data_IF_156019775571
#
_entry.id   IF_156019775571
#
_cell.length_a   1.000
_cell.length_b   1.000
_cell.length_c   1.000
_cell.angle_alpha   90.00
_cell.angle_beta   90.00
_cell.angle_gamma   90.00
#
_symmetry.space_group_name_H-M   'P 1'
#
loop_
_entity.id
_entity.type
_entity.pdbx_description
1 polymer ?
#
# COMPACT_ATOMS: atom_id res chain seq x y z
N UNK A 1 -32.71 12.05 1.69
CA UNK A 1 -33.17 13.83 2.03
C UNK A 1 -31.31 14.68 1.46
N UNK A 2 -30.33 14.05 1.40
CA UNK A 2 -29.15 14.68 1.63
C UNK A 2 -28.80 15.53 0.20
N UNK A 3 -29.86 14.78 -1.17
CA UNK A 3 -29.78 15.21 -2.62
C UNK A 3 -29.82 16.55 -2.87
N UNK A 4 -30.94 17.33 -2.51
CA UNK A 4 -30.87 18.63 -2.98
C UNK A 4 -29.98 19.50 -1.92
N UNK A 5 -29.61 19.85 -0.96
CA UNK A 5 -28.89 20.51 -0.19
C UNK A 5 -27.36 20.35 -1.15
N UNK A 6 -26.72 19.36 -1.54
CA UNK A 6 -25.52 19.39 -1.96
C UNK A 6 -25.50 20.06 -3.69
N UNK A 7 -26.55 19.74 -4.03
CA UNK A 7 -26.78 20.57 -5.48
C UNK A 7 -26.78 22.13 -5.09
N UNK A 8 -27.64 22.38 -4.40
CA UNK A 8 -27.72 24.03 -3.77
C UNK A 8 -26.43 24.38 -3.48
N UNK A 9 -25.45 23.86 -2.60
CA UNK A 9 -24.14 23.98 -2.05
C UNK A 9 -22.99 24.32 -3.18
N UNK A 10 -23.33 23.35 -4.00
CA UNK A 10 -22.74 23.40 -5.32
C UNK A 10 -22.23 24.39 -6.28
N UNK A 11 -23.76 24.81 -6.18
CA UNK A 11 -24.38 25.77 -6.95
C UNK A 11 -24.00 27.42 -6.53
N UNK A 12 -23.71 27.29 -5.74
CA UNK A 12 -23.79 28.82 -4.35
C UNK A 12 -22.18 28.73 -4.48
N UNK A 13 -21.77 27.84 -4.65
CA UNK A 13 -19.80 27.56 -4.74
C UNK A 13 -19.36 27.89 -6.09
N UNK A 14 -19.89 27.62 -7.26
CA UNK A 14 -19.97 27.72 -8.50
C UNK A 14 -19.92 29.36 -8.92
N UNK A 15 -21.42 30.27 -8.48
CA UNK A 15 -21.91 31.40 -8.44
C UNK A 15 -20.71 32.18 -7.43
N UNK A 16 -20.12 32.00 -6.33
CA UNK A 16 -18.97 32.54 -5.57
C UNK A 16 -18.09 33.00 -6.51
N UNK A 17 -17.29 31.98 -6.88
CA UNK A 17 -16.20 31.59 -7.57
C UNK A 17 -15.95 32.13 -8.99
N UNK A 18 -17.51 32.40 -9.58
CA UNK A 18 -17.30 32.50 -11.20
C UNK A 18 -16.91 31.27 -12.03
N UNK A 19 -17.11 29.85 -11.70
CA UNK A 19 -16.42 29.33 -12.27
C UNK A 19 -17.36 28.21 -12.64
N UNK A 20 -17.46 26.93 -13.18
CA UNK A 20 -18.24 25.88 -13.53
C UNK A 20 -17.35 24.71 -13.19
N UNK A 21 -17.49 23.73 -11.52
CA UNK A 21 -16.83 23.04 -11.14
C UNK A 21 -17.28 21.72 -11.95
N UNK A 22 -18.29 21.89 -12.30
CA UNK A 22 -18.93 19.99 -12.75
C UNK A 22 -19.90 20.61 -14.06
N UNK A 23 -19.62 19.61 -15.09
CA UNK A 23 -20.56 19.70 -16.34
C UNK A 23 -21.41 18.36 -16.47
N UNK A 24 -23.03 18.23 -17.28
CA UNK A 24 -23.30 16.81 -17.21
C UNK A 24 -22.73 16.32 -18.51
N UNK A 25 -22.72 15.02 -18.55
CA UNK A 25 -22.51 13.97 -19.85
C UNK A 25 -23.33 12.82 -19.76
N UNK A 26 -23.40 12.22 -20.82
CA UNK A 26 -23.90 11.05 -21.02
C UNK A 26 -23.55 10.07 -19.98
N UNK A 27 -22.86 10.41 -18.65
CA UNK A 27 -22.47 9.28 -17.91
C UNK A 27 -22.57 9.55 -16.77
N UNK A 28 -23.41 11.03 -16.54
CA UNK A 28 -23.37 11.95 -15.32
C UNK A 28 -22.56 12.73 -15.34
N UNK A 29 -22.33 13.57 -14.10
CA UNK A 29 -21.90 14.78 -13.88
C UNK A 29 -20.24 14.25 -13.58
N UNK A 30 -19.42 15.55 -14.30
CA UNK A 30 -18.44 15.17 -15.05
C UNK A 30 -17.50 16.62 -14.29
N UNK A 31 -16.31 16.52 -13.81
CA UNK A 31 -15.70 17.67 -13.45
C UNK A 31 -15.27 18.35 -14.74
N UNK A 32 -15.00 19.18 -14.87
CA UNK A 32 -14.39 20.72 -15.94
C UNK A 32 -12.92 20.72 -15.14
N UNK A 33 -12.33 21.23 -16.52
CA UNK A 33 -10.98 21.23 -16.41
C UNK A 33 -10.63 22.78 -15.22
N UNK A 34 -11.55 23.66 -15.26
CA UNK A 34 -11.56 24.80 -14.06
C UNK A 34 -12.39 23.92 -12.72
N UNK A 35 -13.11 22.71 -12.41
CA UNK A 35 -13.23 22.20 -11.28
C UNK A 35 -12.37 21.13 -11.11
N UNK A 36 -11.44 20.33 -11.80
CA UNK A 36 -10.57 19.67 -11.26
C UNK A 36 -9.19 20.18 -10.26
N UNK A 37 -8.99 21.48 -11.57
CA UNK A 37 -8.15 22.71 -10.15
C UNK A 37 -8.80 23.36 -9.34
N UNK A 38 -10.14 23.59 -9.19
CA UNK A 38 -10.51 23.76 -7.83
C UNK A 38 -10.38 22.34 -6.83
N UNK A 39 -11.32 21.65 -7.34
CA UNK A 39 -11.37 20.23 -6.41
C UNK A 39 -9.79 20.02 -5.94
N UNK A 40 -8.52 20.15 -6.56
CA UNK A 40 -7.53 20.27 -5.93
C UNK A 40 -7.02 21.61 -4.55
N UNK A 41 -7.39 22.14 -5.24
CA UNK A 41 -6.91 23.49 -4.30
C UNK A 41 -8.41 23.06 -2.79
N UNK A 42 -9.39 22.67 -2.94
CA UNK A 42 -10.36 22.86 -2.21
C UNK A 42 -9.93 21.72 -0.98
N UNK A 43 -9.40 19.96 -1.35
CA UNK A 43 -8.89 19.52 -0.94
C UNK A 43 -7.34 19.98 0.16
N UNK A 44 -6.64 20.38 -0.79
CA UNK A 44 -5.62 20.69 -0.01
C UNK A 44 -5.88 21.84 1.34
N UNK A 45 -6.91 22.46 1.40
CA UNK A 45 -7.74 23.46 2.45
C UNK A 45 -7.92 22.56 3.60
N UNK A 46 -9.23 21.42 3.10
CA UNK A 46 -9.72 20.65 3.79
C UNK A 46 -8.73 19.85 4.54
N UNK A 47 -7.48 19.34 3.83
CA UNK A 47 -6.33 18.85 4.70
C UNK A 47 -5.97 19.58 5.78
N UNK A 48 -5.57 21.20 5.60
CA UNK A 48 -4.97 21.57 6.25
C UNK A 48 -5.92 21.90 8.07
N UNK A 49 -7.08 21.91 7.45
CA UNK A 49 -8.47 22.22 8.55
C UNK A 49 -8.73 20.75 9.62
N UNK A 50 -8.46 19.56 8.81
CA UNK A 50 -8.34 17.92 9.28
C UNK A 50 -7.19 18.31 9.80
N UNK A 51 -5.98 18.69 9.73
CA UNK A 51 -4.62 19.12 10.36
C UNK A 51 -4.95 20.20 11.78
N UNK A 52 -5.66 20.92 11.83
CA UNK A 52 -5.65 21.91 12.70
C UNK A 52 -6.38 21.06 14.04
N UNK A 53 -7.91 20.63 13.43
CA UNK A 53 -8.46 19.51 14.35
C UNK A 53 -7.88 18.12 14.93
N UNK A 54 -7.09 17.85 13.77
CA UNK A 54 -6.18 16.68 14.62
C UNK A 54 -5.12 17.52 15.79
N UNK A 55 -4.51 18.05 15.80
CA UNK A 55 -3.69 19.19 16.41
C UNK A 55 -4.11 19.63 17.60
N UNK A 56 -4.87 19.90 17.40
CA UNK A 56 -6.16 20.45 18.64
C UNK A 56 -6.95 19.61 19.57
N UNK A 57 -6.86 19.02 19.28
CA UNK A 57 -7.26 17.40 20.05
C UNK A 57 -6.13 16.44 20.47
N UNK A 58 -5.24 16.88 19.90
CA UNK A 58 -4.03 16.32 20.77
C UNK A 58 -2.92 17.08 21.89
N UNK A 59 -3.48 18.36 21.49
CA UNK A 59 -3.10 19.00 22.52
C UNK A 59 -3.71 19.20 23.84
N UNK A 60 -4.76 18.37 23.71
CA UNK A 60 -5.76 17.91 25.08
C UNK A 60 -5.41 16.11 25.49
N UNK A 61 -4.10 15.64 25.10
CA UNK A 61 -3.57 14.33 25.51
C UNK A 61 -4.04 12.97 25.04
N UNK A 62 -5.49 13.60 24.38
CA UNK A 62 -6.49 12.05 23.97
C UNK A 62 -6.56 10.98 23.01
N UNK A 63 -5.90 11.37 21.80
CA UNK A 63 -5.98 10.84 20.58
C UNK A 63 -4.63 10.14 19.96
N UNK A 64 -4.45 8.81 19.78
CA UNK A 64 -3.11 8.25 19.10
C UNK A 64 -3.89 8.22 17.59
N UNK A 65 -3.27 8.95 16.48
CA UNK A 65 -4.18 9.08 15.10
C UNK A 65 -3.18 8.47 14.36
N UNK A 66 -2.85 7.75 13.28
CA UNK A 66 -2.47 6.76 12.37
C UNK A 66 -2.54 6.72 11.30
N UNK A 67 -2.52 7.15 9.67
CA UNK A 67 -3.36 6.95 8.65
C UNK A 67 -1.84 6.67 7.62
N UNK A 68 -1.59 5.02 7.20
CA UNK A 68 -1.06 5.02 6.44
C UNK A 68 -1.50 3.97 5.56
N UNK A 69 -1.04 3.99 4.27
CA UNK A 69 -0.81 3.31 3.01
C UNK A 69 0.11 2.34 2.74
N UNK A 70 -0.24 1.26 2.46
CA UNK A 70 0.80 0.13 2.87
C UNK A 70 0.80 -1.26 1.32
N UNK A 71 1.91 -1.17 1.04
CA UNK A 71 1.92 -2.38 -0.04
C UNK A 71 1.12 -3.64 0.56
N UNK A 72 1.31 -4.80 -0.02
CA UNK A 72 0.96 -6.34 0.24
C UNK A 72 2.30 -6.98 1.06
N UNK A 73 2.92 -6.28 1.82
CA UNK A 73 4.02 -6.37 3.14
C UNK A 73 3.70 -6.89 4.35
N UNK A 74 4.10 -8.07 4.72
CA UNK A 74 3.71 -8.81 5.78
C UNK A 74 4.15 -8.17 7.13
N UNK A 75 5.60 -7.74 6.85
CA UNK A 75 6.64 -7.02 8.33
C UNK A 75 5.98 -5.17 8.20
N UNK A 76 5.62 -4.80 7.04
CA UNK A 76 4.29 -3.56 7.31
C UNK A 76 3.31 -4.26 8.29
N UNK A 77 2.66 -5.05 7.84
CA UNK A 77 1.44 -5.29 8.77
C UNK A 77 1.53 -5.42 10.53
N UNK A 78 2.77 -5.81 10.56
CA UNK A 78 3.54 -6.44 11.56
C UNK A 78 3.88 -5.13 12.42
N UNK A 79 4.05 -4.30 11.85
CA UNK A 79 4.79 -3.07 12.39
C UNK A 79 3.24 -2.23 12.45
N UNK A 80 2.24 -2.22 12.10
CA UNK A 80 1.13 -1.73 12.38
C UNK A 80 0.57 -2.70 13.76
N UNK A 81 0.58 -3.78 13.82
CA UNK A 81 0.57 -4.24 14.54
C UNK A 81 1.20 -3.99 15.94
N UNK A 82 2.27 -3.89 16.10
CA UNK A 82 3.67 -3.83 17.47
C UNK A 82 2.90 -2.27 17.92
N UNK A 83 2.02 -1.08 16.66
CA UNK A 83 1.91 -0.50 16.76
C UNK A 83 0.67 0.09 17.75
N UNK A 84 -0.36 -0.97 17.52
CA UNK A 84 -1.36 -1.18 17.92
C UNK A 84 -1.35 -1.48 19.24
N UNK A 85 -0.37 -2.46 19.69
CA UNK A 85 -0.10 -3.38 20.86
C UNK A 85 0.32 -1.77 21.91
N UNK A 86 1.38 -0.80 21.03
CA UNK A 86 1.68 0.13 21.95
C UNK A 86 0.91 1.25 22.24
N UNK A 87 -0.15 1.70 21.62
CA UNK A 87 -1.03 2.88 21.71
C UNK A 87 -2.50 2.11 22.39
N UNK A 88 -2.13 0.78 22.48
CA UNK A 88 -3.73 0.13 23.33
C UNK A 88 -3.81 0.87 24.64
N UNK A 89 -3.17 1.89 25.35
CA UNK A 89 -3.28 2.50 26.68
C UNK A 89 -3.85 3.71 26.40
N UNK A 90 -3.90 4.35 25.32
CA UNK A 90 -4.68 5.84 24.43
C UNK A 90 -6.41 5.57 24.91
N UNK A 91 -6.22 6.82 25.59
CA UNK A 91 -8.10 6.97 25.46
C UNK A 91 -9.13 7.19 24.16
N UNK A 92 -8.29 7.76 23.64
CA UNK A 92 -8.45 7.70 22.16
C UNK A 92 -7.69 6.83 20.94
N UNK A 93 -8.11 5.85 20.26
CA UNK A 93 -7.18 5.71 19.32
C UNK A 93 -8.10 5.37 17.74
N UNK A 94 -7.35 6.07 16.83
CA UNK A 94 -7.76 6.08 15.41
C UNK A 94 -6.95 5.67 14.41
N UNK A 95 -6.88 4.49 14.13
CA UNK A 95 -5.38 3.98 12.97
C UNK A 95 -6.60 3.50 11.73
N UNK A 96 -5.85 4.04 10.87
CA UNK A 96 -6.31 3.96 8.96
C UNK A 96 -5.05 3.02 8.52
N UNK A 97 -5.23 1.88 8.25
CA UNK A 97 -4.33 0.89 7.69
C UNK A 97 -4.97 0.44 6.36
N UNK A 98 -4.60 0.88 5.22
CA UNK A 98 -4.56 0.84 3.54
C UNK A 98 -3.73 0.00 3.16
N UNK A 99 -4.30 -1.37 2.37
CA UNK A 99 -3.73 -1.88 0.99
C UNK A 99 -3.51 -0.98 0.01
N UNK A 100 -2.37 -0.65 -0.53
CA UNK A 100 -2.54 -0.26 -1.81
C UNK A 100 -1.06 -0.29 -2.59
N UNK A 101 -1.42 -0.05 -3.75
CA UNK A 101 -0.68 -0.37 -4.88
C UNK A 101 0.21 0.98 -4.87
N UNK A 102 1.84 1.37 -5.30
CA UNK A 102 2.19 2.28 -4.93
C UNK A 102 2.23 3.67 -5.68
N UNK A 103 1.14 3.71 -6.52
CA UNK A 103 0.62 5.22 -7.37
C UNK A 103 -1.27 5.55 -6.44
N UNK A 104 -1.58 4.48 -6.33
CA UNK A 104 -2.56 4.50 -4.99
C UNK A 104 -2.41 5.06 -4.07
N UNK A 105 -1.17 4.81 -3.09
CA UNK A 105 -0.52 4.98 -2.34
C UNK A 105 0.06 6.62 -2.21
N UNK A 106 0.63 6.70 -3.30
CA UNK A 106 0.92 8.62 -3.25
C UNK A 106 0.01 9.41 -3.31
N UNK A 107 -1.58 8.36 -3.96
CA UNK A 107 -3.00 9.82 -4.04
C UNK A 107 -3.28 9.56 -2.59
N UNK A 108 -3.19 8.55 -1.92
CA UNK A 108 -3.60 8.29 -0.34
C UNK A 108 -2.66 9.76 0.24
N UNK A 109 -1.77 9.56 -0.02
CA UNK A 109 -0.74 10.93 0.35
C UNK A 109 -0.96 12.12 -0.11
N UNK A 110 -1.18 12.58 -1.21
CA UNK A 110 -1.13 13.42 -1.87
C UNK A 110 -2.64 14.27 -2.22
N UNK A 111 -3.46 13.27 -1.63
CA UNK A 111 -4.94 13.76 -1.62
C UNK A 111 -6.28 13.34 -0.88
N UNK A 112 -6.07 12.03 -0.49
CA UNK A 112 -6.42 11.73 1.26
C UNK A 112 -6.69 11.67 2.14
N UNK A 113 -5.98 12.45 2.59
CA UNK A 113 -5.13 12.82 3.79
C UNK A 113 -4.51 11.84 5.01
N UNK A 114 -3.89 11.20 3.88
CA UNK A 114 -3.27 9.65 4.54
C UNK A 114 -1.67 10.66 4.83
N UNK A 115 -0.73 10.75 5.95
CA UNK A 115 0.61 11.17 6.00
C UNK A 115 1.71 10.05 5.17
N UNK A 116 1.90 8.45 5.30
CA UNK A 116 2.16 7.74 5.38
C UNK A 116 2.02 6.99 4.14
N UNK A 117 2.75 6.65 3.55
CA UNK A 117 3.09 5.45 2.36
C UNK A 117 3.98 4.75 1.96
N UNK A 118 4.22 3.35 1.68
CA UNK A 118 5.30 2.73 1.90
C UNK A 118 4.97 2.00 0.45
N UNK A 119 5.34 2.83 -0.14
CA UNK A 119 5.71 2.05 -1.60
C UNK A 119 6.87 1.16 -1.76
N UNK A 120 6.40 -0.13 -2.80
CA UNK A 120 7.09 -1.02 -3.43
C UNK A 120 7.17 -0.91 -4.94
N UNK A 121 8.09 -1.02 -5.52
CA UNK A 121 8.11 -0.82 -6.74
C UNK A 121 9.90 -1.70 -7.12
N UNK A 122 10.03 -2.05 -8.39
CA UNK A 122 11.07 -2.88 -9.16
C UNK A 122 12.27 -1.05 -9.09
N UNK A 123 12.98 -2.29 -8.66
CA UNK A 123 14.52 -0.84 -8.58
C UNK A 123 14.92 -0.54 -9.95
N UNK A 124 14.62 -0.93 -11.16
CA UNK A 124 14.27 -0.19 -12.49
C UNK A 124 13.39 0.96 -12.93
N UNK A 125 12.51 1.17 -11.76
CA UNK A 125 11.46 1.90 -11.39
C UNK A 125 11.67 3.50 -10.80
N UNK A 126 12.92 3.42 -10.21
CA UNK A 126 13.51 4.45 -9.36
C UNK A 126 13.69 5.82 -9.80
N UNK A 127 14.18 6.08 -10.74
CA UNK A 127 14.10 6.88 -11.68
C UNK A 127 12.86 7.68 -11.66
N UNK A 128 11.82 7.03 -11.84
CA UNK A 128 10.61 7.61 -12.23
C UNK A 128 9.95 7.92 -10.83
N UNK A 129 9.47 7.07 -10.19
CA UNK A 129 8.76 7.14 -8.51
C UNK A 129 10.06 8.78 -7.61
N UNK A 130 11.30 8.14 -7.60
CA UNK A 130 12.11 9.36 -7.53
C UNK A 130 11.87 10.93 -8.06
N UNK A 131 11.46 11.21 -9.29
CA UNK A 131 11.55 12.10 -9.86
C UNK A 131 9.75 12.44 -9.50
N UNK A 132 8.74 11.56 -9.66
CA UNK A 132 7.72 11.92 -8.82
C UNK A 132 7.40 12.74 -7.60
N UNK A 133 7.99 12.25 -6.76
CA UNK A 133 8.18 12.52 -5.43
C UNK A 133 8.76 13.39 -5.38
N UNK A 134 9.73 13.88 -5.85
CA UNK A 134 10.55 15.48 -5.82
C UNK A 134 9.95 16.29 -6.28
N UNK A 135 8.79 16.06 -7.53
CA UNK A 135 8.17 17.55 -8.31
C UNK A 135 6.76 17.21 -6.97
N UNK A 136 6.39 16.79 -6.05
CA UNK A 136 5.33 17.16 -4.98
C UNK A 136 5.84 17.23 -3.55
N UNK A 137 7.29 17.85 -3.54
CA UNK A 137 7.41 18.27 -1.89
C UNK A 137 7.31 16.60 -1.29
N UNK A 138 7.63 15.29 -1.72
CA UNK A 138 7.23 14.67 -0.80
C UNK A 138 8.97 13.88 -1.04
N UNK A 139 9.11 13.61 0.89
CA UNK A 139 10.41 12.91 1.63
C UNK A 139 10.29 11.49 1.22
N UNK A 140 11.39 10.87 1.12
CA UNK A 140 11.75 9.29 0.78
C UNK A 140 12.47 8.77 1.90
N UNK A 141 12.28 7.63 2.15
CA UNK A 141 12.93 6.64 2.57
C UNK A 141 13.29 5.18 2.25
N UNK A 142 14.16 4.80 1.88
CA UNK A 142 14.47 3.32 1.61
C UNK A 142 14.42 2.56 2.88
N UNK A 143 13.53 1.76 2.89
CA UNK A 143 13.23 0.48 4.19
C UNK A 143 13.87 -0.72 4.00
N UNK A 144 13.38 -0.96 2.64
CA UNK A 144 14.26 -2.55 2.38
C UNK A 144 14.02 -2.61 0.70
N UNK A 145 15.10 -3.14 0.36
CA UNK A 145 15.55 -3.89 -0.64
C UNK A 145 15.70 -5.58 -0.33
N UNK A 146 14.48 -5.65 -1.51
CA UNK A 146 14.66 -7.84 -1.61
C UNK A 146 14.73 -8.02 -2.82
N UNK A 147 14.47 -9.44 -3.14
CA UNK A 147 14.01 -10.22 -4.34
C UNK A 147 12.84 -11.03 -3.95
N UNK A 148 12.23 -10.99 -4.54
CA UNK A 148 10.54 -12.26 -4.65
C UNK A 148 10.92 -13.62 -4.16
N UNK A 149 10.68 -14.31 -3.57
CA UNK A 149 10.71 -15.69 -3.49
C UNK A 149 9.73 -16.98 -3.28
N UNK A 150 10.00 -18.09 -3.91
CA UNK A 150 8.59 -18.68 -3.45
C UNK A 150 8.32 -19.14 -2.17
N UNK A 151 6.79 -18.47 -1.74
CA UNK A 151 6.20 -18.87 -0.33
C UNK A 151 5.64 -20.27 -0.88
N UNK A 152 5.78 -20.73 -0.15
CA UNK A 152 5.04 -22.21 -0.15
C UNK A 152 4.92 -23.32 1.22
N UNK A 153 3.71 -23.78 1.25
CA UNK A 153 3.37 -24.87 2.45
C UNK A 153 4.52 -25.91 2.57
N UNK A 154 5.11 -25.89 4.22
CA UNK A 154 5.93 -26.90 4.36
C UNK A 154 6.11 -28.14 3.88
N UNK A 155 5.21 -28.77 4.10
CA UNK A 155 4.91 -30.08 3.30
C UNK A 155 4.74 -30.34 1.46
N UNK A 156 4.80 -28.71 0.86
CA UNK A 156 5.10 -28.86 -0.12
C UNK A 156 6.16 -29.61 -0.66
N UNK A 157 5.80 -30.82 -2.22
CA UNK A 157 7.13 -31.16 -2.76
C UNK A 157 8.21 -29.93 -3.36
N UNK A 158 7.75 -28.95 -3.13
CA UNK A 158 8.72 -27.35 -3.53
C UNK A 158 9.78 -27.33 -2.59
N UNK A 159 9.18 -27.09 -1.39
CA UNK A 159 9.68 -27.09 -0.19
C UNK A 159 11.41 -27.74 0.14
N UNK A 160 10.96 -29.20 -0.48
CA UNK A 160 12.21 -30.08 -0.28
C UNK A 160 13.24 -30.19 -1.02
N UNK A 161 13.02 -29.74 -2.67
CA UNK A 161 13.90 -29.51 -3.38
C UNK A 161 13.80 -28.65 -4.14
N UNK A 162 15.49 -28.42 -4.54
CA UNK A 162 15.54 -26.55 -5.27
C UNK A 162 14.75 -26.63 -6.90
N UNK A 163 14.23 -25.77 -7.17
CA UNK A 163 13.61 -25.12 -8.42
C UNK A 163 14.90 -24.46 -9.26
N UNK A 164 14.88 -25.05 -10.43
CA UNK A 164 15.99 -24.48 -11.16
C UNK A 164 15.37 -23.70 -12.66
N UNK A 165 14.13 -24.74 -12.67
CA UNK A 165 13.43 -23.43 -14.10
C UNK A 165 11.86 -23.81 -13.52
N UNK A 166 11.87 -22.21 -14.23
CA UNK A 166 10.26 -21.84 -14.34
C UNK A 166 9.20 -22.76 -14.64
N UNK A 167 9.59 -23.56 -15.40
CA UNK A 167 9.03 -24.09 -16.05
C UNK A 167 8.29 -25.63 -15.12
N UNK A 168 9.31 -26.15 -13.87
CA UNK A 168 8.78 -27.03 -13.09
C UNK A 168 7.40 -26.68 -12.43
N UNK A 169 7.16 -25.32 -12.06
CA UNK A 169 6.21 -25.14 -11.07
C UNK A 169 4.68 -24.84 -12.34
N UNK A 170 5.03 -24.94 -13.11
CA UNK A 170 3.76 -25.11 -14.16
C UNK A 170 2.32 -26.18 -13.51
N UNK A 171 3.08 -27.29 -12.96
CA UNK A 171 2.65 -28.60 -11.99
C UNK A 171 1.82 -28.36 -10.72
N UNK A 172 2.27 -26.70 -10.38
CA UNK A 172 1.66 -26.29 -9.50
C UNK A 172 0.73 -25.40 -8.84
N UNK A 173 0.05 -24.51 -8.46
CA UNK A 173 -1.44 -23.75 -8.47
C UNK A 173 -0.60 -22.79 -8.03
N UNK A 174 -0.49 -21.95 -8.83
CA UNK A 174 -0.05 -20.33 -8.59
C UNK A 174 -1.45 -19.31 -8.27
N UNK A 175 -0.97 -18.48 -6.82
CA UNK A 175 -1.35 -17.95 -6.21
C UNK A 175 -1.21 -16.28 -6.65
N UNK A 176 -1.96 -15.25 -6.87
CA UNK A 176 -1.43 -14.64 -7.83
C UNK A 176 -2.79 -13.21 -6.67
N UNK A 177 -2.24 -11.78 -5.93
CA UNK A 177 -2.63 -10.80 -5.79
C UNK A 177 -2.87 -10.08 -7.28
N UNK A 178 -4.10 -9.22 -7.45
CA UNK A 178 -4.11 -8.76 -8.56
C UNK A 178 -4.57 -7.14 -8.67
N UNK A 179 -4.16 -6.59 -7.91
CA UNK A 179 -3.32 -5.52 -7.58
C UNK A 179 -2.44 -4.60 -8.01
N UNK A 180 -1.88 -5.30 -8.57
CA UNK A 180 -0.29 -4.97 -9.08
C UNK A 180 -0.46 -4.21 -10.56
N UNK A 181 -0.93 -3.23 -10.32
CA UNK A 181 -0.63 -2.69 -11.98
C UNK A 181 0.30 -1.37 -12.24
N UNK A 182 1.18 -0.89 -12.75
CA UNK A 182 1.55 0.48 -12.99
C UNK A 182 1.14 0.73 -13.72
N UNK A 183 0.64 2.49 -13.91
CA UNK A 183 -0.48 3.09 -15.03
C UNK A 183 1.02 2.90 -16.29
N UNK A 184 0.05 2.48 -17.22
CA UNK A 184 0.37 2.32 -18.52
C UNK A 184 0.80 1.12 -19.10
N UNK A 185 1.27 0.12 -18.23
CA UNK A 185 1.06 -1.06 -18.86
C UNK A 185 0.22 -1.71 -18.53
N UNK A 186 -0.50 -2.35 -19.60
CA UNK A 186 -1.46 -3.59 -19.98
C UNK A 186 -0.76 -4.89 -19.95
N UNK A 187 -0.78 -4.90 -18.47
CA UNK A 187 0.18 -6.51 -18.02
C UNK A 187 0.69 -6.42 -16.59
N UNK A 188 0.87 -7.07 -15.83
CA UNK A 188 1.19 -7.57 -14.47
C UNK A 188 2.78 -7.15 -14.73
N UNK A 189 3.56 -6.55 -13.89
CA UNK A 189 4.82 -6.17 -13.67
C UNK A 189 5.55 -6.81 -13.26
N UNK A 190 4.87 -8.48 -13.61
CA UNK A 190 5.69 -9.48 -12.27
C UNK A 190 6.18 -10.70 -14.05
N UNK A 191 7.18 -10.06 -14.37
CA UNK A 191 8.13 -10.57 -15.55
C UNK A 191 8.35 -12.21 -15.31
N UNK A 192 7.63 -12.34 -14.81
CA UNK A 192 7.58 -14.36 -13.72
C UNK A 192 6.68 -14.85 -13.98
N UNK A 193 5.46 -14.23 -14.13
CA UNK A 193 4.34 -15.21 -14.01
C UNK A 193 4.24 -16.51 -15.12
N UNK A 194 4.27 -17.41 -14.84
CA UNK A 194 4.65 -18.69 -15.64
C UNK A 194 3.53 -19.32 -15.57
N UNK A 195 2.57 -19.58 -14.52
CA UNK A 195 1.52 -20.82 -15.07
C UNK A 195 0.00 -20.26 -15.52
N UNK A 196 0.18 -19.93 -16.77
CA UNK A 196 -0.59 -19.65 -17.75
C UNK A 196 -2.24 -20.36 -17.28
N UNK A 197 -2.15 -21.92 -16.99
CA UNK A 197 -2.93 -22.82 -16.81
C UNK A 197 -3.60 -22.88 -15.21
N UNK A 198 -3.40 -22.98 -14.56
CA UNK A 198 -3.27 -22.62 -12.71
C UNK A 198 -3.07 -21.91 -11.84
N UNK A 199 -4.20 -20.55 -12.18
CA UNK A 199 -4.11 -19.64 -11.16
C UNK A 199 -5.02 -19.25 -10.54
N UNK A 200 -5.19 -19.08 -9.15
CA UNK A 200 -5.63 -18.17 -8.42
C UNK A 200 -5.64 -16.93 -7.80
N UNK A 201 -6.74 -16.02 -8.25
CA UNK A 201 -6.82 -14.52 -7.82
C UNK A 201 -7.41 -14.14 -7.01
N UNK A 202 -6.67 -13.68 -5.89
CA UNK A 202 -7.19 -13.02 -5.21
C UNK A 202 -7.27 -12.00 -4.55
N UNK A 203 -7.91 -11.34 -4.18
CA UNK A 203 -8.57 -9.45 -4.08
C UNK A 203 -8.20 -9.09 -2.63
N UNK A 204 -7.52 -10.22 -1.53
CA UNK A 204 -7.96 -9.95 -0.15
C UNK A 204 -6.58 -10.75 0.49
N UNK A 205 -6.59 -10.23 1.55
CA UNK A 205 -4.88 -11.12 2.27
C UNK A 205 -4.69 -12.34 2.62
N UNK A 206 -6.38 -12.60 3.31
CA UNK A 206 -6.31 -13.93 4.28
C UNK A 206 -6.63 -15.51 3.90
N UNK A 207 -7.35 -15.07 2.42
CA UNK A 207 -8.00 -16.34 1.56
C UNK A 207 -5.82 -16.74 1.34
N UNK A 208 -5.27 -15.90 0.57
CA UNK A 208 -3.91 -16.33 -0.07
C UNK A 208 -3.01 -17.29 1.01
N UNK A 209 -3.73 -17.25 2.55
CA UNK A 209 -2.35 -17.91 3.39
C UNK A 209 -2.96 -19.32 3.70
N UNK A 210 -4.51 -19.11 3.76
CA UNK A 210 -5.38 -20.59 3.96
C UNK A 210 -5.39 -21.50 2.58
N UNK A 211 -5.39 -20.81 2.09
CA UNK A 211 -5.15 -21.52 -0.16
C UNK A 211 -3.80 -22.14 0.57
N UNK A 212 -2.89 -21.46 0.59
CA UNK A 212 -0.88 -22.27 0.72
C UNK A 212 -0.93 -22.65 2.13
N UNK A 213 -1.76 -22.75 3.08
CA UNK A 213 -1.75 -24.07 3.95
C UNK A 213 -2.63 -25.39 3.65
N UNK A 214 -3.34 -24.81 3.11
CA UNK A 214 -4.04 -26.05 2.71
C UNK A 214 -4.12 -27.02 1.55
N UNK A 215 -3.80 -26.23 0.55
CA UNK A 215 -3.23 -27.36 -0.37
C UNK A 215 -1.64 -26.61 -0.78
N UNK A 216 -0.93 -28.06 -0.42
CA UNK A 216 0.76 -28.24 -0.55
C UNK A 216 0.82 -28.12 -2.04
N UNK A 217 0.33 -28.21 -2.77
CA UNK A 217 1.07 -27.97 -4.30
C UNK A 217 0.62 -26.89 -5.10
N UNK A 218 0.80 -25.72 -3.92
CA UNK A 218 0.03 -24.17 -4.43
C UNK A 218 1.51 -23.08 -3.77
N UNK A 219 1.96 -22.53 -4.76
CA UNK A 219 2.93 -21.45 -4.02
C UNK A 219 2.16 -20.03 -4.63
N UNK A 220 3.01 -18.67 -3.83
CA UNK A 220 3.03 -18.08 -4.48
C UNK A 220 4.58 -17.32 -4.04
N UNK A 221 4.56 -15.92 -5.14
CA UNK A 221 5.31 -15.27 -4.97
C UNK A 221 5.57 -14.24 -3.83
N UNK A 222 6.59 -14.12 -3.08
CA UNK A 222 6.61 -13.28 -2.14
C UNK A 222 7.57 -12.65 -1.34
N UNK A 223 7.30 -11.33 -1.00
CA UNK A 223 8.48 -10.77 -0.21
C UNK A 223 8.91 -11.14 0.97
N UNK A 224 10.14 -11.08 1.25
CA UNK A 224 10.03 -11.00 2.84
C UNK A 224 9.39 -10.92 4.13
N UNK A 225 9.77 -11.64 4.82
CA UNK A 225 8.81 -11.90 5.66
C UNK A 225 9.16 -12.27 7.60
N UNK A 226 8.63 -11.74 8.30
CA UNK A 226 9.23 -12.06 9.41
C UNK A 226 8.78 -13.82 9.49
N UNK A 227 10.22 -14.23 10.38
CA UNK A 227 9.76 -15.70 10.94
C UNK A 227 8.67 -16.17 11.99
N UNK A 228 7.90 -15.65 12.21
CA UNK A 228 6.80 -16.05 13.30
C UNK A 228 5.66 -15.62 11.85
N UNK A 229 5.54 -14.95 10.89
CA UNK A 229 4.46 -15.12 10.26
C UNK A 229 4.43 -16.52 9.47
N UNK A 230 5.99 -17.02 9.17
CA UNK A 230 6.25 -18.33 8.36
C UNK A 230 5.56 -19.64 9.13
N UNK A 231 5.99 -19.29 10.54
CA UNK A 231 5.77 -20.42 11.30
C UNK A 231 4.18 -20.66 11.94
N UNK A 232 3.64 -19.47 11.85
CA UNK A 232 1.94 -18.88 12.40
C UNK A 232 1.19 -19.74 11.20
N UNK A 233 1.78 -19.94 9.51
CA UNK A 233 1.15 -20.77 8.32
C UNK A 233 1.15 -21.37 8.03
N UNK A 234 2.25 -22.30 8.93
CA UNK A 234 3.20 -23.69 8.09
C UNK A 234 3.92 -23.13 6.64
N UNK A 235 4.53 -22.55 6.47
CA UNK A 235 4.94 -21.85 5.44
C UNK A 235 6.68 -21.92 5.41
N UNK A 236 7.30 -21.91 4.34
CA UNK A 236 8.35 -21.33 3.92
C UNK A 236 8.91 -20.78 2.62
N UNK A 237 9.61 -20.01 2.96
CA UNK A 237 9.98 -19.10 1.97
C UNK A 237 11.66 -20.05 1.47
N UNK A 238 11.54 -20.06 -0.32
CA UNK A 238 12.43 -20.80 -1.19
C UNK A 238 13.01 -19.72 -2.09
N UNK A 239 14.29 -19.90 -1.75
CA UNK A 239 14.82 -19.22 -2.98
C UNK A 239 15.00 -19.60 -4.35
N UNK A 240 14.77 -19.09 -5.76
CA UNK A 240 14.10 -19.00 -7.14
C UNK A 240 15.69 -18.41 -7.65
N UNK A 241 16.51 -19.32 -8.11
CA UNK A 241 18.28 -18.94 -8.53
C UNK A 241 17.54 -17.95 -10.04
N UNK A 242 16.62 -18.26 -10.71
CA UNK A 242 16.63 -17.33 -12.17
C UNK A 242 15.88 -16.10 -11.83
N UNK A 243 15.66 -16.17 -10.58
CA UNK A 243 14.98 -14.51 -10.13
C UNK A 243 15.51 -13.45 -9.37
N UNK A 244 16.07 -12.54 -10.23
CA UNK A 244 16.82 -11.77 -9.96
C UNK A 244 16.42 -9.78 -10.01
N UNK A 245 15.09 -10.15 -10.00
CA UNK A 245 14.26 -8.82 -10.19
C UNK A 245 14.28 -8.16 -8.74
N UNK A 246 15.37 -7.40 -8.40
CA UNK A 246 15.29 -6.08 -7.25
C UNK A 246 14.12 -5.37 -7.11
N UNK A 247 13.49 -5.45 -5.71
CA UNK A 247 12.49 -4.81 -5.64
C UNK A 247 12.92 -3.73 -4.10
N UNK A 248 12.18 -2.48 -4.31
CA UNK A 248 12.61 -1.81 -3.16
C UNK A 248 11.04 -1.26 -2.20
N UNK A 249 11.00 -1.33 -1.07
CA UNK A 249 10.11 -0.91 -0.76
C UNK A 249 10.73 0.92 -0.19
N UNK A 250 9.80 1.68 -0.26
CA UNK A 250 10.38 3.29 0.03
C UNK A 250 8.94 3.86 1.09
N UNK A 251 9.67 4.28 1.90
CA UNK A 251 8.84 5.27 2.84
C UNK A 251 8.63 6.60 2.04
N UNK A 252 7.44 7.36 2.05
CA UNK A 252 6.98 8.34 1.48
C UNK A 252 5.83 9.18 2.48
N UNK A 253 6.21 10.48 2.84
CA UNK A 253 5.10 11.54 3.32
C UNK A 253 6.04 13.25 2.88
N UNK A 254 5.31 13.98 3.36
CA UNK A 254 5.55 15.51 3.12
C UNK A 254 6.71 15.76 3.33
N UNK A 255 7.41 16.65 2.69
CA UNK A 255 8.30 17.26 3.07
C UNK A 255 7.99 18.59 4.16
N UNK A 256 7.00 19.10 3.56
CA UNK A 256 6.40 20.26 4.78
C UNK A 256 5.75 19.68 5.37
N UNK A 257 6.04 20.24 7.22
CA UNK A 257 4.40 19.60 7.80
C UNK A 257 5.45 19.21 9.24
N UNK A 258 6.37 18.41 8.80
CA UNK A 258 7.55 17.33 10.12
C UNK A 258 6.38 15.86 10.45
N UNK A 259 7.17 15.20 10.71
CA UNK A 259 6.31 13.87 10.98
C UNK A 259 5.71 14.06 12.90
N UNK A 260 4.60 13.21 12.88
CA UNK A 260 3.93 13.03 14.18
C UNK A 260 4.70 12.28 15.01
N UNK A 261 4.12 12.12 16.43
CA UNK A 261 5.09 11.50 16.96
C UNK A 261 4.47 9.62 16.97
N UNK A 262 3.41 10.38 16.58
CA UNK A 262 2.84 8.49 16.49
C UNK A 262 2.94 8.24 14.98
N UNK A 263 3.42 8.75 13.92
CA UNK A 263 4.48 8.44 13.25
C UNK A 263 5.93 8.13 13.01
N UNK A 264 6.23 8.83 13.64
CA UNK A 264 7.78 8.39 14.41
C UNK A 264 7.80 7.12 14.52
N UNK A 265 6.93 6.78 16.00
CA UNK A 265 7.09 6.10 16.73
C UNK A 265 6.41 4.45 15.56
N UNK A 266 5.43 4.91 14.49
CA UNK A 266 5.45 3.94 13.07
C UNK A 266 6.40 3.31 12.39
N UNK A 267 7.20 4.45 11.87
CA UNK A 267 8.30 4.54 10.96
C UNK A 267 9.46 3.72 12.08
N UNK A 268 9.81 3.54 13.32
CA UNK A 268 9.98 2.68 14.07
C UNK A 268 10.39 1.40 14.08
N UNK A 269 9.17 1.35 14.77
CA UNK A 269 8.55 0.32 14.32
C UNK A 269 8.30 -0.64 12.86
N UNK A 270 8.35 0.31 11.85
CA UNK A 270 8.56 -0.40 10.36
C UNK A 270 9.94 -1.06 10.22
N UNK A 271 11.01 -0.15 10.63
CA UNK A 271 12.52 -0.31 10.38
C UNK A 271 12.81 -1.79 11.07
N UNK A 272 12.10 -1.49 12.68
CA UNK A 272 12.43 -3.06 13.46
C UNK A 272 12.18 -4.42 13.01
N UNK A 273 10.44 -3.93 12.10
CA UNK A 273 10.14 -5.16 11.37
C UNK A 273 10.90 -6.13 9.98
N UNK A 274 11.15 -4.84 9.39
CA UNK A 274 12.14 -5.10 7.97
C UNK A 274 13.22 -5.70 8.61
N UNK A 275 14.32 -5.29 9.62
CA UNK A 275 15.50 -5.66 9.91
C UNK A 275 14.93 -7.20 10.49
N UNK A 276 14.06 -7.74 11.06
CA UNK A 276 13.62 -8.68 11.74
C UNK A 276 12.71 -9.97 10.49
N UNK A 277 13.05 -9.23 9.02
CA UNK A 277 12.35 -10.46 8.30
C UNK A 277 13.69 -10.83 7.53
N UNK A 278 13.57 -12.89 7.69
CA UNK A 278 13.93 -13.56 6.86
C UNK A 278 14.61 -13.17 5.71
N UNK A 279 16.06 -12.89 5.10
CA UNK A 279 16.65 -12.42 3.98
C UNK A 279 16.37 -14.09 3.17
#
# INVERSE_FOLDING_TARGET
>A
AAQPNVSKALKNLEEEYGIRIFERSSTGMIPTEQGRHFIEQAERVLREVDRLDADARRRQGECAELRVALPHATYASYAAVDFLQQAAGSEQLQVHIREAGSMEGLDFVLRRGYHLALLRYAEEDEDYYSRYCARRGLHREQIMEFEYRLLVNRDSPLARHEVHDLAELNRYTEVLHDDFQLPGEEGSSLRWQVNENRRVHVYERCSQFSILQSLPTAYMWASPRPQRALEQYHLVLKKFPAQNQRMRDVLVYPDKGGLRPEEEKFIELLRRQAALTVK
#
